data_IF_940883982228
#
_entry.id   IF_940883982228
#
_cell.length_a   1.000
_cell.length_b   1.000
_cell.length_c   1.000
_cell.angle_alpha   90.00
_cell.angle_beta   90.00
_cell.angle_gamma   90.00
#
_symmetry.space_group_name_H-M   'P 1'
#
loop_
_entity.id
_entity.type
_entity.pdbx_description
1 polymer ?
#
# COMPACT_ATOMS: atom_id res chain seq x y z
N UNK A 1 -26.46 -57.72 -19.06
CA UNK A 1 -25.64 -58.59 -18.46
C UNK A 1 -24.42 -57.72 -18.28
N UNK A 2 -24.37 -57.35 -17.40
CA UNK A 2 -22.87 -56.44 -17.56
C UNK A 2 -22.78 -56.41 -15.63
N UNK A 3 -22.24 -57.26 -15.06
CA UNK A 3 -21.63 -57.64 -13.69
C UNK A 3 -20.80 -56.87 -13.23
N UNK A 4 -20.89 -55.76 -11.92
CA UNK A 4 -19.93 -55.16 -11.21
C UNK A 4 -19.37 -55.89 -10.81
N UNK A 5 -17.95 -56.01 -10.78
CA UNK A 5 -16.94 -56.85 -10.29
C UNK A 5 -16.50 -56.29 -8.51
N UNK A 6 -17.07 -56.54 -7.69
CA UNK A 6 -17.12 -56.17 -6.60
C UNK A 6 -15.85 -56.59 -5.63
N UNK A 7 -14.93 -55.88 -6.19
CA UNK A 7 -13.66 -55.61 -5.44
C UNK A 7 -13.31 -55.50 -3.92
N UNK A 8 -13.43 -56.18 -3.21
CA UNK A 8 -13.43 -56.48 -1.91
C UNK A 8 -12.27 -56.02 -1.63
N UNK A 9 -11.83 -54.54 -0.72
CA UNK A 9 -10.83 -53.93 -0.14
C UNK A 9 -10.02 -55.11 0.94
N UNK A 10 -9.18 -56.02 0.40
CA UNK A 10 -8.17 -56.51 1.60
C UNK A 10 -8.53 -56.07 2.53
N UNK A 11 -8.33 -56.48 3.81
CA UNK A 11 -8.04 -55.45 5.13
C UNK A 11 -6.82 -55.43 5.38
N UNK A 12 -5.95 -54.17 5.57
CA UNK A 12 -4.76 -54.07 5.60
C UNK A 12 -4.78 -54.82 6.82
N UNK A 13 -3.69 -56.08 7.05
CA UNK A 13 -3.02 -56.35 8.32
C UNK A 13 -2.30 -55.68 9.49
N UNK A 14 -3.03 -54.88 10.58
CA UNK A 14 -2.24 -54.24 11.49
C UNK A 14 -1.52 -55.20 12.57
N UNK A 15 -0.62 -54.73 12.55
CA UNK A 15 0.59 -55.46 13.71
C UNK A 15 0.33 -54.93 14.94
N UNK A 16 -0.31 -56.01 15.16
CA UNK A 16 -0.75 -56.29 17.09
C UNK A 16 0.00 -55.39 18.10
N UNK A 17 1.17 -55.19 17.78
CA UNK A 17 1.93 -54.47 18.42
C UNK A 17 1.96 -52.74 18.78
N UNK A 18 1.00 -52.37 16.92
CA UNK A 18 1.10 -50.48 17.00
C UNK A 18 -0.97 -50.43 17.55
N UNK A 19 -1.15 -50.33 18.50
CA UNK A 19 -1.76 -49.92 19.44
C UNK A 19 -2.31 -48.51 18.86
N UNK A 20 -3.49 -48.34 18.50
CA UNK A 20 -4.18 -46.97 18.30
C UNK A 20 -4.70 -46.32 19.50
N UNK A 21 -4.03 -45.19 20.28
CA UNK A 21 -4.38 -44.80 21.76
C UNK A 21 -4.65 -43.67 21.28
N UNK A 22 -6.39 -43.19 21.40
CA UNK A 22 -6.93 -42.24 21.02
C UNK A 22 -6.95 -41.37 22.26
N UNK A 23 -6.59 -39.85 21.60
CA UNK A 23 -6.52 -38.75 23.18
C UNK A 23 -8.03 -38.36 23.21
N UNK A 24 -8.38 -38.28 23.98
CA UNK A 24 -9.93 -37.40 24.39
C UNK A 24 -9.11 -35.89 24.89
N UNK A 25 -8.98 -34.72 24.04
CA UNK A 25 -8.57 -33.52 24.63
C UNK A 25 -9.40 -32.69 24.70
N UNK A 26 -9.53 -31.88 25.64
CA UNK A 26 -10.52 -30.61 26.52
C UNK A 26 -10.00 -30.51 27.48
N UNK A 27 -10.67 -29.54 28.45
CA UNK A 27 -10.95 -29.37 29.89
C UNK A 27 -11.00 -30.46 30.68
N UNK A 28 -10.54 -31.32 31.87
CA UNK A 28 -10.42 -31.99 32.44
C UNK A 28 -9.98 -33.13 32.14
N UNK A 29 -9.33 -33.40 30.37
CA UNK A 29 -8.99 -34.27 30.26
C UNK A 29 -7.06 -34.01 29.06
N UNK A 30 -6.82 -34.72 28.12
CA UNK A 30 -5.59 -34.06 27.63
C UNK A 30 -5.34 -33.00 27.36
N UNK A 31 -4.35 -32.01 27.15
CA UNK A 31 -4.16 -30.67 27.03
C UNK A 31 -3.97 -30.64 25.60
N UNK A 32 -4.75 -30.46 24.60
CA UNK A 32 -4.39 -29.89 22.90
C UNK A 32 -2.86 -29.33 22.37
N UNK A 33 -2.06 -29.78 22.15
CA UNK A 33 -0.73 -28.91 21.47
C UNK A 33 -1.30 -27.62 21.34
N UNK A 34 -0.90 -26.51 21.33
CA UNK A 34 -1.29 -25.49 20.91
C UNK A 34 0.34 -24.46 20.76
N UNK A 35 -0.21 -23.81 19.55
CA UNK A 35 1.19 -22.82 19.12
C UNK A 35 0.58 -21.64 20.27
N UNK A 36 1.93 -21.30 21.03
CA UNK A 36 2.00 -20.23 21.84
C UNK A 36 2.03 -19.10 21.57
N UNK A 37 2.74 -18.66 20.26
CA UNK A 37 3.52 -17.82 19.84
C UNK A 37 2.88 -16.56 19.97
N UNK A 38 1.19 -16.23 20.12
CA UNK A 38 0.33 -14.91 20.76
C UNK A 38 0.92 -14.89 22.00
N UNK A 39 0.80 -15.47 23.38
CA UNK A 39 0.79 -15.65 24.78
C UNK A 39 2.10 -15.57 25.21
N UNK A 40 3.19 -15.73 24.40
CA UNK A 40 4.28 -15.79 24.94
C UNK A 40 5.21 -13.98 25.10
N UNK A 41 5.47 -13.59 26.28
CA UNK A 41 5.91 -12.46 26.75
C UNK A 41 7.21 -12.32 25.61
N UNK A 42 6.60 -11.32 24.86
CA UNK A 42 7.76 -11.06 23.85
C UNK A 42 9.40 -10.27 24.46
N UNK A 43 10.38 -10.06 24.11
CA UNK A 43 11.37 -9.09 24.42
C UNK A 43 10.78 -7.89 24.66
N UNK A 44 11.36 -6.60 24.98
CA UNK A 44 11.09 -5.09 25.13
C UNK A 44 11.22 -4.57 23.55
N UNK A 45 12.22 -4.48 23.25
CA UNK A 45 12.72 -3.88 21.91
C UNK A 45 11.18 -4.56 20.75
N UNK A 46 10.76 -5.85 20.86
CA UNK A 46 9.80 -6.43 20.06
C UNK A 46 8.67 -5.96 20.67
N UNK A 47 8.50 -5.43 21.69
CA UNK A 47 7.16 -4.66 22.27
C UNK A 47 7.21 -3.25 21.88
N UNK A 48 7.96 -2.50 21.98
CA UNK A 48 8.19 -1.23 21.50
C UNK A 48 7.81 -1.12 20.33
N UNK A 49 8.35 -2.00 19.42
CA UNK A 49 8.26 -1.63 17.69
C UNK A 49 6.62 -1.86 17.07
N UNK A 50 5.89 -3.03 18.10
CA UNK A 50 4.99 -3.86 17.94
C UNK A 50 3.72 -2.50 18.63
N UNK A 51 3.98 -1.58 19.51
CA UNK A 51 3.21 -0.73 20.25
C UNK A 51 3.26 0.30 19.45
N UNK A 52 4.51 0.99 18.89
CA UNK A 52 5.10 2.03 18.09
C UNK A 52 4.14 2.29 16.51
N UNK A 53 3.83 0.74 15.98
CA UNK A 53 3.24 0.25 14.81
C UNK A 53 1.77 0.65 14.90
N UNK A 54 1.18 0.11 16.90
CA UNK A 54 0.18 -0.33 16.90
C UNK A 54 -0.67 1.33 17.25
N UNK A 55 0.25 2.50 18.26
CA UNK A 55 0.06 3.31 18.14
C UNK A 55 -0.73 4.55 16.19
N UNK A 56 0.27 4.47 15.89
CA UNK A 56 0.05 4.93 15.01
C UNK A 56 -0.95 4.91 13.94
N UNK A 57 -1.37 3.52 14.08
CA UNK A 57 -3.01 3.36 13.66
C UNK A 57 -4.01 4.14 14.41
N UNK A 58 -3.82 3.65 15.76
CA UNK A 58 -4.55 4.53 16.61
C UNK A 58 -5.15 5.52 16.71
N UNK A 59 -3.80 6.48 16.87
CA UNK A 59 -4.03 8.14 16.70
C UNK A 59 -4.74 8.32 15.31
N UNK A 60 -5.08 9.79 15.20
CA UNK A 60 -5.64 10.21 14.33
C UNK A 60 -4.11 11.17 13.78
N UNK A 61 -3.88 10.97 12.30
CA UNK A 61 -2.65 11.20 12.05
C UNK A 61 -2.85 12.57 10.73
N UNK A 62 -2.11 13.57 11.35
CA UNK A 62 -1.73 14.75 10.36
C UNK A 62 -2.15 14.31 8.92
N UNK A 63 -2.80 15.42 7.96
CA UNK A 63 -2.23 15.15 6.44
C UNK A 63 -1.05 14.65 5.80
N UNK A 64 -0.23 15.46 6.53
CA UNK A 64 0.93 15.36 5.53
C UNK A 64 2.00 14.23 5.87
N UNK A 65 1.71 13.77 7.50
CA UNK A 65 2.04 12.23 7.49
C UNK A 65 1.31 10.91 6.72
N UNK A 66 -0.17 11.17 6.76
CA UNK A 66 -0.68 10.29 5.97
C UNK A 66 -0.63 10.13 4.87
N UNK A 67 -0.09 11.04 4.17
CA UNK A 67 0.64 11.06 2.77
C UNK A 67 1.54 9.71 2.41
N UNK A 68 2.02 9.32 3.13
CA UNK A 68 3.42 8.45 3.00
C UNK A 68 2.85 7.41 3.54
N UNK A 69 1.86 6.86 4.75
CA UNK A 69 0.96 5.72 4.97
C UNK A 69 0.40 4.92 4.31
N UNK A 70 -0.25 6.16 3.47
CA UNK A 70 -1.69 5.66 2.17
C UNK A 70 -1.72 5.48 1.61
N UNK A 71 -1.13 6.81 0.74
CA UNK A 71 -0.41 7.17 -0.59
C UNK A 71 0.31 6.57 -1.23
N UNK A 72 0.49 5.66 -1.43
CA UNK A 72 1.97 5.06 -2.03
C UNK A 72 1.74 4.23 -3.08
N UNK A 73 2.39 4.55 -3.80
CA UNK A 73 2.21 4.18 -5.56
C UNK A 73 1.83 2.67 -5.14
N UNK A 74 0.92 2.40 -6.31
CA UNK A 74 0.44 0.82 -6.71
C UNK A 74 1.78 -0.35 -6.86
N UNK A 75 1.81 -1.79 -6.74
CA UNK A 75 3.14 -2.37 -6.90
C UNK A 75 3.01 -2.60 -8.81
N UNK A 76 1.79 -2.17 -9.67
CA UNK A 76 2.39 -2.29 -10.99
C UNK A 76 2.83 -0.86 -11.96
N UNK A 77 2.23 -0.03 -10.95
CA UNK A 77 2.90 1.58 -11.78
C UNK A 77 4.53 1.68 -10.79
N UNK A 78 4.43 1.06 -9.77
CA UNK A 78 5.91 0.92 -9.00
C UNK A 78 6.78 -0.18 -10.15
N UNK A 79 6.75 -1.43 -10.56
CA UNK A 79 7.39 -2.18 -11.20
C UNK A 79 8.08 -1.83 -11.93
N UNK A 80 6.58 -0.72 -13.10
CA UNK A 80 7.00 -0.23 -14.38
C UNK A 80 8.51 0.98 -14.19
N UNK A 81 7.78 1.34 -13.10
CA UNK A 81 9.16 2.85 -12.14
C UNK A 81 10.17 2.27 -12.36
N UNK A 82 10.14 0.88 -11.16
CA UNK A 82 12.00 0.97 -11.44
C UNK A 82 12.46 -0.02 -12.16
N UNK A 83 11.63 -0.17 -13.50
CA UNK A 83 12.85 -1.29 -14.35
C UNK A 83 13.50 -0.12 -15.30
N UNK A 84 12.45 1.00 -15.17
CA UNK A 84 12.93 2.40 -15.81
C UNK A 84 14.09 3.00 -14.90
N UNK A 85 14.48 2.67 -13.87
CA UNK A 85 15.05 3.24 -13.35
C UNK A 85 16.30 2.47 -12.91
N UNK A 86 16.31 1.03 -13.72
CA UNK A 86 17.55 0.17 -13.66
C UNK A 86 18.57 0.36 -14.72
N UNK A 87 17.91 0.88 -15.43
CA UNK A 87 18.80 1.66 -16.94
C UNK A 87 19.59 2.73 -16.66
N UNK A 88 19.25 3.51 -15.17
CA UNK A 88 19.65 4.67 -15.23
C UNK A 88 20.81 4.81 -13.99
N UNK A 89 20.86 3.53 -13.74
CA UNK A 89 21.79 3.30 -12.61
C UNK A 89 23.18 3.78 -12.09
N UNK A 90 23.73 4.65 -11.34
CA UNK A 90 24.84 5.15 -11.35
C UNK A 90 26.03 4.40 -11.15
N UNK A 91 26.85 4.31 -11.38
CA UNK A 91 28.19 3.70 -11.59
C UNK A 91 28.96 3.50 -10.34
N UNK A 92 28.90 1.70 -9.85
CA UNK A 92 29.59 1.33 -9.01
C UNK A 92 30.87 1.81 -8.62
N UNK A 93 31.61 1.67 -7.64
CA UNK A 93 33.06 2.17 -7.23
C UNK A 93 33.76 1.52 -7.97
N UNK A 94 33.61 -0.23 -8.36
CA UNK A 94 34.68 -0.80 -8.72
C UNK A 94 34.61 -0.19 -10.10
N UNK A 95 33.32 -0.09 -11.28
CA UNK A 95 33.00 0.13 -12.26
C UNK A 95 33.95 1.75 -12.78
N UNK A 96 34.14 2.46 -11.97
CA UNK A 96 34.59 4.07 -11.68
C UNK A 96 36.03 3.94 -11.40
N UNK A 97 36.63 2.66 -10.89
CA UNK A 97 38.09 3.23 -10.59
C UNK A 97 38.63 2.38 -11.84
N UNK A 98 37.68 1.49 -12.88
CA UNK A 98 38.46 0.83 -13.85
C UNK A 98 38.08 2.02 -15.23
N UNK A 99 37.08 2.56 -15.04
CA UNK A 99 36.80 3.57 -16.25
C UNK A 99 38.28 4.99 -15.80
N UNK A 100 38.24 5.10 -14.94
CA UNK A 100 39.38 6.00 -14.09
C UNK A 100 40.64 5.67 -14.31
N UNK A 101 41.14 4.29 -13.94
CA UNK A 101 42.39 3.70 -14.69
C UNK A 101 42.89 3.56 -16.43
N UNK A 102 41.38 3.07 -17.05
CA UNK A 102 41.37 2.90 -18.37
C UNK A 102 41.84 4.40 -19.04
N UNK A 103 41.08 5.42 -18.87
CA UNK A 103 41.16 7.12 -18.94
C UNK A 103 43.11 7.27 -18.42
N UNK A 104 43.15 7.24 -17.31
CA UNK A 104 44.58 7.22 -17.11
C UNK A 104 45.79 6.65 -18.54
N UNK A 105 45.24 5.30 -18.42
CA UNK A 105 46.20 4.65 -19.72
C UNK A 105 46.45 5.18 -20.59
N UNK A 106 44.81 5.31 -21.33
CA UNK A 106 44.81 6.33 -22.23
C UNK A 106 45.66 7.50 -22.61
N UNK A 107 45.38 8.37 -21.67
CA UNK A 107 46.14 9.61 -21.20
C UNK A 107 47.68 9.73 -21.76
N UNK A 108 48.21 8.81 -20.43
CA UNK A 108 49.84 7.90 -20.58
C UNK A 108 50.18 7.94 -21.78
N UNK A 109 49.52 7.32 -22.61
CA UNK A 109 49.87 6.67 -23.98
C UNK A 109 49.86 8.06 -25.14
N UNK A 110 48.92 8.85 -25.50
CA UNK A 110 48.62 9.88 -25.77
C UNK A 110 50.11 11.31 -25.66
N UNK A 111 50.26 11.13 -23.88
CA UNK A 111 51.31 11.96 -23.61
C UNK A 111 52.49 11.09 -24.41
N UNK A 112 52.62 9.87 -24.40
CA UNK A 112 54.40 9.23 -25.18
C UNK A 112 54.43 9.48 -26.33
N UNK A 113 53.18 9.73 -27.21
CA UNK A 113 53.08 9.67 -28.36
C UNK A 113 53.30 11.52 -28.99
N UNK A 114 53.09 12.28 -28.08
CA UNK A 114 53.56 13.75 -28.32
C UNK A 114 52.09 15.10 -28.73
N UNK A 115 50.96 14.04 -28.55
CA UNK A 115 50.21 14.63 -28.36
C UNK A 115 49.16 15.57 -27.62
N UNK A 116 48.52 16.79 -27.74
CA UNK A 116 48.10 17.27 -26.49
C UNK A 116 47.10 17.13 -25.74
N UNK A 117 47.71 16.36 -24.31
CA UNK A 117 46.97 15.73 -23.54
C UNK A 117 45.84 16.87 -22.74
N UNK A 118 44.98 17.33 -23.77
CA UNK A 118 43.26 17.57 -23.88
C UNK A 118 42.47 16.24 -23.50
N UNK A 119 41.81 16.29 -21.87
CA UNK A 119 41.42 15.07 -22.11
C UNK A 119 40.39 14.92 -22.83
N UNK A 120 40.73 13.52 -23.59
CA UNK A 120 39.88 12.98 -24.42
C UNK A 120 37.89 13.54 -24.87
N UNK A 121 37.87 13.96 -26.15
CA UNK A 121 36.48 14.30 -26.62
C UNK A 121 35.29 14.41 -25.18
N UNK A 122 34.70 15.58 -25.34
CA UNK A 122 33.74 15.68 -24.20
C UNK A 122 32.65 14.74 -24.60
N UNK A 123 32.86 13.63 -23.50
CA UNK A 123 31.90 12.42 -23.40
C UNK A 123 30.54 12.78 -23.03
N UNK A 124 29.52 12.71 -23.75
CA UNK A 124 28.50 12.90 -23.14
C UNK A 124 27.74 12.26 -21.95
N UNK A 125 27.26 13.53 -21.25
CA UNK A 125 27.46 13.21 -19.67
C UNK A 125 26.49 11.68 -19.59
N UNK A 126 26.71 10.80 -19.17
CA UNK A 126 25.57 10.16 -18.80
C UNK A 126 24.17 9.96 -17.92
N UNK A 127 23.43 10.02 -18.45
CA UNK A 127 22.17 10.00 -17.62
C UNK A 127 22.14 9.15 -16.50
N UNK A 128 22.05 9.37 -15.62
CA UNK A 128 22.40 8.53 -14.61
C UNK A 128 21.35 9.20 -12.93
N UNK A 129 21.19 8.86 -12.42
CA UNK A 129 19.76 8.80 -11.04
C UNK A 129 20.55 9.49 -10.04
N UNK A 130 20.13 11.02 -9.82
CA UNK A 130 20.46 11.70 -9.09
C UNK A 130 19.87 11.51 -7.34
N UNK A 131 20.65 11.26 -6.49
CA UNK A 131 20.32 10.90 -5.50
C UNK A 131 20.69 11.93 -4.19
N UNK A 132 20.45 11.53 -2.77
CA UNK A 132 20.72 12.89 -1.66
C UNK A 132 19.48 13.89 -1.32
N UNK A 133 18.53 14.00 -0.55
CA UNK A 133 17.88 14.71 -0.05
C UNK A 133 18.38 16.18 -0.47
N UNK A 134 19.77 17.07 -0.03
CA UNK A 134 20.29 18.38 -0.58
C UNK A 134 20.29 18.63 -2.05
N UNK A 135 20.94 17.43 -2.92
CA UNK A 135 21.49 17.36 -3.97
C UNK A 135 19.95 17.47 -4.72
N UNK A 136 18.62 16.35 -4.38
CA UNK A 136 17.37 16.41 -5.37
C UNK A 136 16.43 17.89 -4.90
N UNK A 137 16.53 18.16 -3.49
CA UNK A 137 16.24 19.59 -2.84
C UNK A 137 16.63 20.35 -3.82
N UNK A 138 17.98 20.77 -4.73
CA UNK A 138 18.73 21.64 -5.31
C UNK A 138 18.02 21.92 -6.73
N UNK A 139 18.02 20.28 -6.91
CA UNK A 139 17.53 19.71 -8.71
C UNK A 139 16.00 19.99 -8.41
N UNK A 140 14.94 20.07 -7.39
CA UNK A 140 13.70 20.54 -7.55
C UNK A 140 13.39 21.98 -7.51
N UNK A 141 14.31 23.19 -6.77
CA UNK A 141 14.31 24.15 -7.00
C UNK A 141 14.70 24.74 -8.19
N UNK A 142 15.37 24.20 -9.15
CA UNK A 142 16.06 24.60 -10.05
C UNK A 142 15.33 24.01 -11.70
N UNK A 143 14.08 23.39 -11.14
CA UNK A 143 13.21 22.36 -11.95
C UNK A 143 14.01 21.61 -13.27
N UNK A 144 15.00 21.49 -12.88
CA UNK A 144 15.65 19.83 -13.63
C UNK A 144 15.13 18.97 -13.50
N UNK A 145 14.44 18.68 -12.57
CA UNK A 145 13.88 17.22 -11.99
C UNK A 145 12.85 16.42 -12.81
N UNK A 146 12.71 15.56 -13.63
CA UNK A 146 11.47 15.59 -14.54
C UNK A 146 10.23 14.77 -13.25
N UNK A 147 11.11 13.54 -12.60
CA UNK A 147 10.34 12.67 -11.88
C UNK A 147 11.03 12.71 -10.27
N UNK A 148 10.86 12.65 -9.24
CA UNK A 148 11.14 12.57 -7.69
C UNK A 148 10.46 11.91 -7.03
N UNK A 149 11.41 10.48 -6.40
CA UNK A 149 10.72 9.35 -6.25
C UNK A 149 10.78 9.58 -4.45
N UNK A 150 10.06 9.01 -3.87
CA UNK A 150 10.20 9.45 -2.19
C UNK A 150 9.94 8.12 -1.84
N UNK A 151 10.44 7.83 -0.76
CA UNK A 151 10.31 6.78 0.17
C UNK A 151 9.53 7.06 1.65
N UNK A 152 8.76 5.90 1.56
CA UNK A 152 7.51 6.24 2.74
C UNK A 152 7.61 5.96 3.98
N UNK A 153 9.50 4.92 4.22
CA UNK A 153 9.28 4.35 5.38
C UNK A 153 10.73 4.69 5.79
N UNK A 154 11.08 6.48 5.51
CA UNK A 154 12.36 7.16 6.05
C UNK A 154 12.12 7.36 7.48
N UNK A 155 12.97 7.50 8.21
CA UNK A 155 13.08 7.44 9.84
C UNK A 155 14.72 8.69 9.79
N UNK A 156 14.43 9.40 10.57
CA UNK A 156 13.04 9.91 10.58
C UNK A 156 12.46 10.95 9.36
N UNK A 157 11.08 11.08 10.15
CA UNK A 157 10.45 11.47 8.97
C UNK A 157 10.48 13.11 8.62
N UNK A 158 10.64 13.75 8.97
CA UNK A 158 10.79 15.42 9.03
C UNK A 158 11.58 16.03 8.32
N UNK A 159 12.70 14.37 7.70
CA UNK A 159 13.77 15.34 6.69
C UNK A 159 13.08 14.36 5.08
N UNK A 160 11.75 14.25 5.00
CA UNK A 160 10.95 14.39 3.80
C UNK A 160 9.68 14.75 3.55
N UNK A 161 8.95 14.76 4.99
CA UNK A 161 7.46 15.58 5.14
C UNK A 161 7.48 17.12 3.90
N UNK A 162 8.53 17.66 4.27
CA UNK A 162 8.34 18.99 3.11
C UNK A 162 8.21 18.32 1.68
N UNK A 163 8.42 17.26 1.26
CA UNK A 163 8.98 17.42 -0.17
C UNK A 163 7.94 17.25 -0.79
N UNK A 164 6.88 16.77 -0.17
CA UNK A 164 5.57 16.31 -2.07
C UNK A 164 5.05 18.09 -1.67
N UNK A 165 5.03 18.76 -0.56
CA UNK A 165 4.66 19.94 -0.71
C UNK A 165 5.86 21.15 -1.55
N UNK A 166 6.83 20.96 -1.21
CA UNK A 166 7.99 21.76 -2.83
C UNK A 166 8.01 21.26 -3.51
N UNK A 167 7.69 20.16 -4.19
CA UNK A 167 7.15 19.30 -5.57
C UNK A 167 5.60 20.21 -6.12
N UNK A 168 4.98 20.11 -5.17
CA UNK A 168 3.47 20.73 -5.67
C UNK A 168 3.63 22.42 -6.21
N UNK A 169 4.54 23.00 -5.23
CA UNK A 169 4.61 24.48 -5.05
C UNK A 169 5.50 24.89 -6.23
N UNK A 170 6.80 23.69 -6.90
CA UNK A 170 7.22 23.83 -8.03
C UNK A 170 6.81 23.12 -9.60
N UNK A 171 5.62 22.90 -9.06
CA UNK A 171 5.17 21.45 -10.46
C UNK A 171 6.21 20.98 -10.83
N UNK A 172 6.86 20.05 -9.91
CA UNK A 172 7.80 18.76 -10.05
C UNK A 172 6.42 18.01 -10.09
N UNK A 173 6.65 16.98 -11.03
CA UNK A 173 5.96 15.44 -10.83
C UNK A 173 6.61 14.81 -9.66
N UNK A 174 6.30 14.02 -8.30
CA UNK A 174 6.67 13.41 -7.63
C UNK A 174 5.43 11.97 -7.06
N UNK A 175 6.48 10.87 -6.71
CA UNK A 175 5.58 9.35 -6.16
C UNK A 175 6.37 8.98 -4.84
N UNK A 176 5.43 8.41 -4.70
CA UNK A 176 5.88 8.03 -3.03
C UNK A 176 5.46 6.50 -3.09
N UNK A 177 7.08 6.14 -2.68
CA UNK A 177 7.22 4.28 -3.12
C UNK A 177 7.40 3.18 -2.06
N UNK A 178 6.96 2.53 -1.75
CA UNK A 178 7.30 1.24 -0.90
C UNK A 178 8.91 0.87 -0.52
N UNK A 179 9.92 1.47 0.62
CA UNK A 179 10.82 0.27 0.70
C UNK A 179 11.68 1.57 0.39
N UNK A 180 12.58 2.06 1.58
CA UNK A 180 13.65 3.22 1.09
C UNK A 180 15.04 1.96 0.41
N UNK A 181 14.76 0.82 0.70
CA UNK A 181 15.69 -0.02 0.65
C UNK A 181 16.02 -0.47 -0.58
N UNK A 182 15.09 -0.40 -1.26
CA UNK A 182 14.84 -1.15 -2.85
C UNK A 182 15.03 0.30 -3.51
N UNK A 183 15.27 1.77 -3.13
CA UNK A 183 15.66 2.53 -3.80
C UNK A 183 17.44 2.86 -3.45
N UNK A 184 17.84 2.27 -2.34
CA UNK A 184 19.18 1.99 -1.84
C UNK A 184 20.19 0.72 -3.18
N UNK A 185 18.89 0.00 -3.13
CA UNK A 185 19.69 -1.03 -4.13
C UNK A 185 19.93 -0.29 -5.79
N UNK A 186 18.96 0.41 -6.11
CA UNK A 186 19.29 1.54 -7.45
C UNK A 186 20.50 2.23 -7.89
N UNK A 187 20.95 2.95 -6.61
CA UNK A 187 22.09 3.80 -6.09
C UNK A 187 23.34 3.39 -5.77
N UNK A 188 23.39 1.75 -5.43
CA UNK A 188 24.67 1.26 -4.72
C UNK A 188 24.97 1.44 -2.95
N UNK A 189 23.44 1.25 -2.51
CA UNK A 189 23.54 1.93 -0.99
C UNK A 189 22.46 0.82 -0.20
N UNK A 190 22.67 0.70 1.34
CA UNK A 190 21.84 -0.06 2.17
C UNK A 190 20.03 0.91 1.74
N UNK A 191 20.30 1.93 1.81
CA UNK A 191 18.78 2.64 2.36
C UNK A 191 19.10 4.26 1.06
N UNK A 192 18.04 4.42 0.38
CA UNK A 192 17.79 6.05 -0.22
C UNK A 192 16.45 6.41 0.44
N UNK A 193 16.50 7.44 0.84
CA UNK A 193 15.31 8.65 0.81
C UNK A 193 14.55 8.95 -0.30
N UNK A 194 15.42 9.56 -0.91
CA UNK A 194 14.74 10.53 -2.39
C UNK A 194 15.51 10.15 -3.19
N UNK A 195 14.93 10.03 -4.34
CA UNK A 195 16.13 9.88 -5.76
C UNK A 195 14.81 10.62 -6.81
N UNK A 196 15.63 11.50 -7.63
CA UNK A 196 14.97 12.15 -8.95
C UNK A 196 16.22 11.57 -10.02
N UNK A 197 14.77 11.63 -11.25
CA UNK A 197 15.31 11.58 -12.55
C UNK A 197 15.40 12.57 -13.22
N UNK A 198 16.66 13.05 -14.05
CA UNK A 198 17.06 14.70 -14.81
C UNK A 198 17.05 14.10 -16.33
N UNK A 199 17.59 13.16 -16.57
CA UNK A 199 17.57 12.70 -17.73
C UNK A 199 17.44 11.46 -18.30
N UNK A 200 16.74 10.51 -19.33
CA UNK A 200 16.22 9.45 -19.50
C UNK A 200 16.94 9.61 -20.85
N UNK A 201 17.24 7.92 -21.24
CA UNK A 201 17.87 7.16 -22.15
C UNK A 201 16.42 7.70 -22.86
N UNK A 202 16.74 7.00 -24.93
CA UNK A 202 15.93 7.53 -25.47
C UNK A 202 14.67 6.48 -25.43
N UNK A 203 15.27 5.22 -25.19
CA UNK A 203 14.41 4.06 -25.39
C UNK A 203 13.40 4.37 -24.43
N UNK A 204 13.38 4.75 -23.36
CA UNK A 204 12.39 4.35 -21.89
C UNK A 204 11.83 5.58 -21.92
N UNK A 205 11.87 6.81 -22.65
CA UNK A 205 11.56 8.35 -22.97
C UNK A 205 10.10 8.31 -22.69
N UNK A 206 9.19 7.43 -23.99
CA UNK A 206 7.92 7.20 -24.11
C UNK A 206 7.07 6.42 -22.39
N UNK A 207 7.81 5.72 -22.54
CA UNK A 207 7.31 4.89 -21.11
C UNK A 207 6.99 5.34 -20.05
N UNK A 208 8.30 6.52 -19.58
CA UNK A 208 8.46 7.45 -18.65
C UNK A 208 7.42 8.50 -18.49
N UNK A 209 7.17 8.94 -19.79
CA UNK A 209 5.91 10.13 -19.80
C UNK A 209 4.74 10.02 -19.66
N UNK A 210 4.61 8.31 -20.39
CA UNK A 210 2.95 7.95 -20.36
C UNK A 210 3.31 7.64 -18.28
N UNK A 211 3.96 7.14 -17.58
CA UNK A 211 4.17 6.98 -16.44
C UNK A 211 4.03 7.97 -15.50
N UNK A 212 4.89 9.58 -16.24
CA UNK A 212 4.55 10.31 -15.18
C UNK A 212 3.35 11.34 -15.28
N UNK A 213 2.71 10.98 -16.71
CA UNK A 213 1.09 11.25 -16.74
C UNK A 213 0.20 10.83 -15.50
N UNK A 214 0.43 9.26 -15.50
CA UNK A 214 -0.51 8.54 -14.40
C UNK A 214 0.18 9.04 -12.96
N UNK A 215 1.42 9.53 -12.36
CA UNK A 215 1.69 9.97 -11.29
C UNK A 215 1.06 11.24 -11.21
N UNK A 216 0.77 12.02 -12.18
CA UNK A 216 0.79 13.40 -12.27
C UNK A 216 -0.89 13.43 -11.36
N UNK A 217 -1.31 12.42 -12.54
CA UNK A 217 -3.26 12.79 -12.05
C UNK A 217 -3.14 11.91 -10.29
N UNK A 218 -2.12 10.90 -10.11
CA UNK A 218 -2.62 10.55 -8.87
C UNK A 218 -1.72 11.37 -7.31
N UNK A 219 -0.88 11.82 -7.66
CA UNK A 219 -0.43 12.87 -6.64
C UNK A 219 -0.92 14.61 -6.76
N UNK A 220 -0.78 15.47 -8.13
CA UNK A 220 -0.56 16.42 -8.45
C UNK A 220 -2.08 17.08 -8.34
N UNK A 221 -2.83 16.67 -9.31
CA UNK A 221 -4.22 16.70 -9.40
C UNK A 221 -4.97 16.50 -7.80
N UNK A 222 -4.97 15.48 -7.52
CA UNK A 222 -5.76 15.00 -6.21
C UNK A 222 -5.31 15.72 -5.09
N UNK A 223 -6.23 16.91 -4.73
CA UNK A 223 -6.15 17.77 -4.09
C UNK A 223 -6.79 17.17 -2.58
N UNK A 224 -7.24 16.35 -2.41
CA UNK A 224 -8.21 15.76 -1.34
C UNK A 224 -6.77 14.90 -0.34
N UNK A 225 -5.92 14.58 -1.21
CA UNK A 225 -5.00 13.51 -0.51
C UNK A 225 -4.26 14.77 0.40
N UNK A 226 -4.18 15.73 0.26
CA UNK A 226 -3.66 17.03 1.49
C UNK A 226 -4.64 17.30 2.51
N UNK A 227 -5.65 16.86 2.42
CA UNK A 227 -6.53 17.26 3.17
C UNK A 227 -7.35 16.09 4.21
N UNK A 228 -7.19 14.44 3.61
CA UNK A 228 -7.26 13.38 4.22
C UNK A 228 -6.15 13.21 5.65
N UNK A 229 -7.09 12.64 6.90
CA UNK A 229 -6.58 12.58 8.05
C UNK A 229 -6.53 11.37 8.15
N UNK A 230 -5.31 10.57 8.19
CA UNK A 230 -5.38 9.14 8.79
C UNK A 230 -5.51 9.04 10.08
N UNK A 231 -4.98 7.39 10.37
CA UNK A 231 -5.32 6.72 11.46
C UNK A 231 -6.59 6.62 11.77
N UNK A 232 -6.83 6.42 13.14
CA UNK A 232 -8.06 6.33 13.98
C UNK A 232 -8.63 4.61 13.53
N UNK A 233 -7.78 3.74 13.14
CA UNK A 233 -8.49 2.29 13.32
C UNK A 233 -8.69 1.62 15.12
N UNK A 234 -9.57 1.16 14.43
CA UNK A 234 -9.43 0.44 15.86
C UNK A 234 -9.04 -1.17 15.25
N UNK A 235 -8.80 -1.82 16.95
CA UNK A 235 -8.99 -2.97 16.75
C UNK A 235 -9.89 -3.77 16.72
N UNK A 236 -9.30 -5.26 16.05
CA UNK A 236 -10.04 -6.46 15.48
C UNK A 236 -11.34 -6.55 16.64
N UNK A 237 -10.56 -7.05 17.69
CA UNK A 237 -12.30 -7.36 18.77
C UNK A 237 -13.11 -5.84 19.24
N UNK A 238 -12.72 -4.34 18.78
CA UNK A 238 -13.52 -3.30 18.79
C UNK A 238 -14.42 -3.27 17.97
N UNK A 239 -13.77 -3.54 16.56
CA UNK A 239 -14.54 -3.91 15.36
C UNK A 239 -15.63 -4.70 15.10
N UNK A 240 -15.56 -6.17 15.52
CA UNK A 240 -16.19 -7.08 15.98
C UNK A 240 -17.40 -6.72 16.76
N UNK A 241 -17.41 -6.21 17.90
CA UNK A 241 -18.61 -5.76 18.84
C UNK A 241 -18.90 -4.81 18.14
N UNK A 242 -18.69 -3.49 17.38
CA UNK A 242 -19.28 -2.63 16.97
C UNK A 242 -20.09 -3.49 15.59
N UNK A 243 -19.55 -4.81 14.90
CA UNK A 243 -20.37 -5.20 13.76
C UNK A 243 -21.62 -5.90 14.12
N UNK A 244 -21.51 -6.29 15.80
CA UNK A 244 -22.85 -7.12 16.63
C UNK A 244 -23.34 -6.00 16.80
N UNK A 245 -22.97 -5.25 17.41
CA UNK A 245 -24.39 -3.99 17.86
C UNK A 245 -25.09 -3.49 16.24
N UNK A 246 -24.16 -3.25 15.67
CA UNK A 246 -24.96 -2.42 14.34
C UNK A 246 -25.96 -3.77 13.96
N UNK A 247 -25.61 -5.01 13.45
CA UNK A 247 -26.16 -5.85 13.12
C UNK A 247 -27.33 -6.17 13.82
N UNK A 248 -27.27 -6.01 15.07
CA UNK A 248 -28.59 -5.81 16.43
C UNK A 248 -29.44 -4.94 15.75
N UNK A 249 -29.03 -3.64 16.07
CA UNK A 249 -30.07 -2.18 15.51
C UNK A 249 -30.20 -2.93 14.45
N UNK A 250 -29.97 -3.06 12.88
CA UNK A 250 -30.19 -3.45 12.19
C UNK A 250 -31.39 -4.09 12.18
N UNK A 251 -31.37 -5.03 12.76
CA UNK A 251 -32.28 -6.38 13.09
C UNK A 251 -33.67 -5.88 13.45
N UNK A 252 -33.49 -4.71 14.58
CA UNK A 252 -34.18 -4.01 15.65
C UNK A 252 -35.14 -3.24 14.78
N UNK A 253 -34.29 -2.48 13.88
CA UNK A 253 -34.86 -1.31 12.72
C UNK A 253 -35.78 -1.91 11.94
N UNK A 254 -35.12 -3.20 10.99
CA UNK A 254 -36.11 -3.75 10.53
C UNK A 254 -37.23 -4.71 10.99
N UNK A 255 -37.32 -5.20 12.21
CA UNK A 255 -38.64 -5.49 12.26
C UNK A 255 -39.41 -4.43 12.47
N UNK A 256 -39.00 -3.18 13.28
CA UNK A 256 -40.11 -1.95 13.61
C UNK A 256 -40.05 -1.15 12.19
N UNK A 257 -39.46 -1.55 11.07
CA UNK A 257 -39.89 -0.93 9.45
C UNK A 257 -40.94 -2.04 8.76
N UNK A 258 -41.26 -3.09 9.51
CA UNK A 258 -41.89 -4.26 9.00
C UNK A 258 -43.59 -4.15 10.17
N UNK A 259 -43.31 -3.58 11.27
CA UNK A 259 -44.14 -3.57 12.08
C UNK A 259 -45.11 -2.33 11.67
N UNK A 260 -44.35 -1.23 11.33
CA UNK A 260 -44.71 -0.06 10.52
C UNK A 260 -45.75 -0.19 9.40
N UNK A 261 -44.91 -0.93 8.22
CA UNK A 261 -45.70 -1.34 6.87
C UNK A 261 -47.22 -2.26 7.36
N UNK A 262 -46.77 -3.30 8.42
CA UNK A 262 -48.18 -3.87 9.09
C UNK A 262 -49.01 -2.80 9.72
N UNK A 263 -49.19 -2.08 10.33
CA UNK A 263 -50.14 -0.95 10.53
C UNK A 263 -50.34 -0.01 9.78
N UNK A 264 -49.55 0.33 8.74
CA UNK A 264 -49.93 1.20 7.29
C UNK A 264 -51.04 0.37 6.71
N UNK A 265 -50.71 -1.15 6.56
CA UNK A 265 -51.71 -1.72 5.41
C UNK A 265 -53.19 -1.96 6.51
N UNK A 266 -53.06 -2.16 7.62
CA UNK A 266 -54.43 -1.88 8.76
C UNK A 266 -55.20 -0.89 8.65
N UNK A 267 -54.70 0.26 9.08
CA UNK A 267 -55.17 1.39 8.80
C UNK A 267 -55.81 2.10 7.74
N UNK A 268 -54.77 1.56 6.28
CA UNK A 268 -55.76 1.71 4.79
C UNK A 268 -56.77 0.91 4.36
N UNK A 269 -56.92 -0.31 5.20
CA UNK A 269 -58.30 -0.92 4.95
C UNK A 269 -59.34 -0.54 5.64
N UNK A 270 -58.86 -0.36 7.36
CA UNK A 270 -59.73 0.25 7.79
C UNK A 270 -60.35 1.81 7.24
N UNK A 271 -60.06 2.33 6.59
CA UNK A 271 -60.09 4.05 5.86
C UNK A 271 -61.40 3.37 4.81
N UNK A 272 -61.18 2.30 4.35
CA UNK A 272 -62.14 1.74 2.94
C UNK A 272 -63.28 1.25 3.33
N UNK A 273 -62.98 0.75 4.81
CA UNK A 273 -64.36 -0.32 5.36
C UNK A 273 -65.19 0.63 6.22
N UNK A 274 -64.91 2.33 5.88
CA UNK A 274 -65.72 3.13 7.32
C UNK A 274 -67.36 3.36 5.90
N UNK A 275 -68.89 2.64 6.73
CA UNK A 275 -69.73 2.92 5.96
C UNK A 275 -69.78 4.38 5.72
N UNK A 276 -70.62 4.76 4.52
CA UNK A 276 -71.22 5.76 4.31
C UNK A 276 -73.03 5.83 5.11
N UNK A 277 -72.73 6.24 6.12
CA UNK A 277 -74.56 6.61 6.50
C UNK A 277 -74.93 7.33 6.18
N UNK A 278 -76.00 7.43 5.41
CA UNK A 278 -76.99 7.77 4.38
C UNK A 278 -77.87 9.06 5.51
N UNK A 279 -78.02 10.35 4.66
CA UNK A 279 -78.82 11.44 5.19
C UNK A 279 -79.95 11.47 4.19
N UNK A 280 -81.06 10.42 4.92
CA UNK A 280 -82.31 10.81 4.15
C UNK A 280 -83.20 10.55 5.60
N UNK A 281 -83.71 11.47 6.08
CA UNK A 281 -85.18 11.57 7.14
C UNK A 281 -85.84 11.95 5.54
N UNK A 282 -87.25 11.31 5.18
CA UNK A 282 -88.27 11.03 4.43
C UNK A 282 -89.32 12.46 4.69
N UNK A 283 -89.56 13.14 3.74
CA UNK A 283 -90.98 13.41 4.03
C UNK A 283 -92.25 12.72 3.48
N UNK A 284 -93.23 13.22 4.21
CA UNK A 284 -94.40 12.71 4.12
C UNK A 284 -95.66 13.25 4.98
N UNK A 285 -96.32 14.31 3.75
CA UNK A 285 -97.13 14.77 3.95
C UNK A 285 -97.95 14.41 4.91
N UNK A 286 -98.91 15.34 5.84
CA UNK A 286 -100.07 15.54 5.87
C UNK A 286 -100.47 16.71 7.95
#
# INVERSE_FOLDING_TARGET
MSGKSNKQKQAKQTNPLIVANKKVFGKGNVAHPRDLTRYVKYPLYVRIQKEKRLLMKRLKTPPAVNIFANHTLDKTNATQLFKILDHIKPEERAAKLQRIRAAAKELAEKTQKGEKATASKKTEKPATLSYGINNVVRLIERKQAKLVVIAHDVEPLEMVVYLPYLCKKLQVPYCIVKGKARLGQLIHRSTAAVVAVTEIKKEDKAAFESLVQNVKSIYFENAHMYREFGGRINGFKHNEKQKKIQSKLNKDLADKAKQQAALTVTTAVEEKAAPVAEEKKADKTA
#
